data_IF_561200284179
#
_entry.id   IF_561200284179
#
_cell.length_a   1.000
_cell.length_b   1.000
_cell.length_c   1.000
_cell.angle_alpha   90.00
_cell.angle_beta   90.00
_cell.angle_gamma   90.00
#
_symmetry.space_group_name_H-M   'P 1'
#
loop_
_entity.id
_entity.type
_entity.pdbx_description
1 polymer ?
#
# COMPACT_ATOMS: atom_id res chain seq x y z
N UNK A 1 1.48 -32.80 -12.21
CA UNK A 1 -0.01 -32.19 -11.78
C UNK A 1 -0.70 -31.45 -13.01
N UNK A 2 -1.52 -31.98 -13.65
CA UNK A 2 -2.41 -31.96 -14.46
C UNK A 2 -3.06 -30.58 -14.32
N UNK A 3 -2.79 -29.40 -15.44
CA UNK A 3 -3.54 -28.18 -15.33
C UNK A 3 -5.03 -28.00 -14.58
N UNK A 4 -5.02 -28.04 -13.60
CA UNK A 4 -6.39 -27.97 -12.94
C UNK A 4 -6.69 -26.21 -13.35
N UNK A 5 -7.96 -26.49 -13.91
CA UNK A 5 -8.71 -25.02 -14.61
C UNK A 5 -8.96 -24.61 -13.12
N UNK A 6 -8.14 -23.17 -12.80
CA UNK A 6 -8.10 -22.86 -11.75
C UNK A 6 -9.01 -21.30 -12.01
N UNK A 7 -10.43 -21.53 -11.26
CA UNK A 7 -11.63 -20.42 -11.66
C UNK A 7 -11.34 -19.71 -10.53
N UNK A 8 -11.19 -18.29 -10.57
CA UNK A 8 -11.45 -16.93 -10.23
C UNK A 8 -12.57 -16.34 -10.02
N UNK A 9 -13.00 -16.40 -9.05
CA UNK A 9 -14.32 -15.66 -7.95
C UNK A 9 -13.91 -14.27 -7.75
N UNK A 10 -13.87 -12.94 -8.58
CA UNK A 10 -13.57 -11.64 -8.00
C UNK A 10 -14.54 -11.55 -7.13
N UNK A 11 -13.95 -10.53 -6.21
CA UNK A 11 -14.95 -9.89 -4.92
C UNK A 11 -14.61 -7.91 -4.55
N UNK A 12 -13.83 -8.22 -4.56
CA UNK A 12 -13.26 -6.55 -4.49
C UNK A 12 -12.09 -6.17 -4.91
N UNK A 13 -12.10 -4.97 -5.38
CA UNK A 13 -11.07 -3.90 -6.07
C UNK A 13 -10.09 -3.33 -5.30
N UNK A 14 -9.16 -3.99 -4.85
CA UNK A 14 -8.16 -3.29 -3.94
C UNK A 14 -7.75 -1.55 -4.54
N UNK A 15 -7.10 -1.83 -5.86
CA UNK A 15 -6.23 -0.69 -6.45
C UNK A 15 -6.50 -1.21 -7.72
N UNK A 16 -6.67 0.22 -8.73
CA UNK A 16 -6.77 -0.11 -10.04
C UNK A 16 -5.82 1.32 -10.41
N UNK A 17 -4.34 0.89 -11.59
CA UNK A 17 -3.96 1.95 -12.01
C UNK A 17 -3.52 1.56 -13.34
N UNK A 18 -3.17 2.62 -14.21
CA UNK A 18 -2.72 2.34 -15.82
C UNK A 18 -2.19 1.13 -16.34
N UNK A 19 -1.73 0.76 -15.12
CA UNK A 19 -0.72 -0.51 -15.64
C UNK A 19 -1.78 -2.08 -15.12
N UNK A 20 -2.09 -1.71 -14.25
CA UNK A 20 -3.06 -3.43 -13.73
C UNK A 20 -3.97 -2.56 -12.51
N UNK A 21 -4.91 -3.84 -12.45
CA UNK A 21 -5.95 -3.83 -11.43
C UNK A 21 -5.66 -4.93 -10.45
N UNK A 22 -5.91 -4.70 -9.27
CA UNK A 22 -5.86 -5.83 -8.25
C UNK A 22 -7.01 -6.19 -7.82
N UNK A 23 -7.48 -7.24 -7.88
CA UNK A 23 -8.67 -7.75 -6.70
C UNK A 23 -8.18 -9.28 -6.63
N UNK A 24 -9.11 -8.61 -5.31
CA UNK A 24 -9.21 -10.37 -4.48
C UNK A 24 -10.33 -11.09 -4.97
N UNK A 25 -10.51 -12.20 -4.29
CA UNK A 25 -11.34 -13.31 -4.27
C UNK A 25 -10.87 -14.53 -4.01
N UNK A 26 -11.88 -15.33 -4.33
CA UNK A 26 -11.66 -16.96 -3.88
C UNK A 26 -11.57 -17.63 -5.11
N UNK A 27 -11.02 -19.03 -5.35
CA UNK A 27 -11.07 -20.04 -6.46
C UNK A 27 -12.50 -20.37 -6.01
N UNK A 28 -13.01 -21.06 -7.50
CA UNK A 28 -14.61 -21.50 -7.20
C UNK A 28 -14.67 -22.98 -6.97
N UNK A 29 -13.49 -23.57 -6.95
CA UNK A 29 -13.37 -25.05 -6.60
C UNK A 29 -13.29 -24.84 -5.11
N UNK A 30 -12.90 -24.02 -4.50
CA UNK A 30 -11.78 -24.02 -2.89
C UNK A 30 -12.55 -22.32 -2.64
N UNK A 31 -13.59 -22.25 -2.05
CA UNK A 31 -14.16 -20.70 -1.63
C UNK A 31 -13.41 -20.53 -0.66
N UNK A 32 -12.60 -21.32 0.37
CA UNK A 32 -11.79 -20.99 1.69
C UNK A 32 -10.65 -20.69 1.17
N UNK A 33 -10.02 -20.87 -0.04
CA UNK A 33 -8.68 -20.37 -0.38
C UNK A 33 -9.10 -18.81 -1.12
N UNK A 34 -8.85 -17.55 -0.18
CA UNK A 34 -8.32 -16.50 -1.03
C UNK A 34 -7.14 -16.33 -1.84
N UNK A 35 -7.51 -15.35 -2.99
CA UNK A 35 -6.61 -15.41 -3.86
C UNK A 35 -6.52 -13.64 -4.46
N UNK A 36 -5.40 -13.32 -4.85
CA UNK A 36 -5.37 -12.15 -5.28
C UNK A 36 -5.14 -12.39 -6.91
N UNK A 37 -5.96 -11.89 -8.13
CA UNK A 37 -5.38 -11.15 -9.47
C UNK A 37 -5.07 -10.07 -9.52
N UNK A 38 -3.58 -9.73 -9.80
CA UNK A 38 -3.11 -8.63 -11.06
C UNK A 38 -3.68 -8.78 -11.73
N UNK A 39 -4.69 -8.22 -12.46
CA UNK A 39 -5.54 -7.97 -14.04
C UNK A 39 -5.12 -6.94 -14.92
N UNK A 40 -4.58 -7.33 -15.81
CA UNK A 40 -3.59 -6.46 -17.20
C UNK A 40 -4.50 -6.73 -18.29
N UNK A 41 -5.59 -7.27 -18.22
CA UNK A 41 -6.59 -7.49 -19.76
C UNK A 41 -7.36 -5.95 -19.91
N UNK A 42 -7.42 -5.38 -18.69
CA UNK A 42 -8.57 -3.52 -19.07
C UNK A 42 -7.26 -2.33 -19.36
N UNK A 43 -5.93 -3.25 -19.22
CA UNK A 43 -5.24 -1.91 -19.41
C UNK A 43 -4.94 -1.39 -20.61
N UNK A 44 -5.06 -0.04 -21.22
CA UNK A 44 -5.19 0.63 -22.43
C UNK A 44 -3.93 0.32 -23.28
N UNK A 45 -4.23 -0.09 -24.68
CA UNK A 45 -3.22 -0.72 -25.28
C UNK A 45 -2.08 -0.36 -25.42
N UNK A 46 -1.69 0.94 -25.12
CA UNK A 46 -0.20 1.54 -25.76
C UNK A 46 0.79 0.90 -24.29
N UNK A 47 -0.34 0.85 -22.46
CA UNK A 47 0.09 0.40 -21.43
C UNK A 47 0.41 -0.65 -21.57
N UNK A 48 -0.22 -2.28 -22.17
CA UNK A 48 -0.36 -3.29 -22.54
C UNK A 48 1.69 -3.92 -22.29
N UNK A 49 2.20 -3.34 -22.95
CA UNK A 49 3.65 -3.92 -23.44
C UNK A 49 4.86 -3.55 -22.21
N UNK A 50 4.21 -2.44 -21.24
CA UNK A 50 5.24 -1.99 -20.09
C UNK A 50 4.47 -2.45 -18.69
N UNK A 51 3.04 -3.10 -19.00
CA UNK A 51 2.04 -3.58 -17.82
C UNK A 51 2.99 -5.65 -17.69
N UNK A 52 3.11 -5.43 -18.84
CA UNK A 52 3.18 -7.18 -19.25
C UNK A 52 5.02 -7.47 -18.95
N UNK A 53 5.49 -6.18 -19.30
CA UNK A 53 6.86 -6.23 -18.52
C UNK A 53 7.23 -6.31 -17.02
N UNK A 54 6.58 -5.51 -16.33
CA UNK A 54 6.30 -5.48 -15.22
C UNK A 54 5.84 -6.46 -14.44
N UNK A 55 4.80 -6.92 -14.90
CA UNK A 55 4.18 -8.47 -14.43
C UNK A 55 5.39 -9.62 -14.64
N UNK A 56 6.02 -9.88 -16.29
CA UNK A 56 6.75 -10.56 -16.44
C UNK A 56 7.82 -10.61 -15.21
N UNK A 57 8.51 -9.25 -14.30
CA UNK A 57 9.44 -9.45 -13.51
C UNK A 57 8.95 -9.92 -12.22
N UNK A 58 7.20 -9.86 -11.57
CA UNK A 58 6.48 -10.14 -10.83
C UNK A 58 6.70 -11.92 -10.35
N UNK A 59 6.00 -12.32 -11.99
CA UNK A 59 5.86 -13.78 -12.65
C UNK A 59 7.49 -14.63 -12.68
N UNK A 60 8.06 -13.97 -12.93
CA UNK A 60 9.87 -14.76 -12.51
C UNK A 60 10.16 -14.35 -11.11
N UNK A 61 9.74 -14.12 -10.23
CA UNK A 61 10.37 -13.71 -8.47
C UNK A 61 9.01 -14.55 -7.82
N UNK A 62 8.02 -14.84 -8.14
CA UNK A 62 7.16 -15.59 -7.55
C UNK A 62 7.45 -17.29 -8.02
N UNK A 63 8.09 -17.68 -9.40
CA UNK A 63 8.05 -18.73 -9.72
C UNK A 63 9.52 -19.31 -8.84
N UNK A 64 10.55 -18.14 -9.39
CA UNK A 64 11.61 -18.65 -8.07
C UNK A 64 12.07 -19.07 -6.95
N UNK A 65 10.55 -18.38 -6.13
CA UNK A 65 10.48 -18.74 -4.79
C UNK A 65 9.47 -19.41 -4.34
N UNK A 66 8.66 -20.45 -5.38
CA UNK A 66 7.79 -21.41 -5.13
C UNK A 66 8.07 -22.18 -3.92
N UNK A 67 6.88 -22.28 -3.17
CA UNK A 67 7.43 -23.18 -2.13
C UNK A 67 7.91 -22.48 -0.81
N UNK A 68 8.98 -21.57 -1.19
CA UNK A 68 9.32 -20.77 0.29
C UNK A 68 7.97 -20.64 1.04
N UNK A 69 7.66 -21.22 2.36
CA UNK A 69 6.88 -20.90 3.22
C UNK A 69 6.47 -19.18 3.78
N UNK A 70 6.08 -18.43 3.88
CA UNK A 70 5.87 -17.34 4.16
C UNK A 70 5.93 -16.44 2.85
N UNK A 71 5.64 -16.56 1.49
CA UNK A 71 5.87 -15.76 0.35
C UNK A 71 4.41 -16.30 -0.56
N UNK A 72 3.65 -15.24 -1.06
CA UNK A 72 2.79 -16.19 -2.38
C UNK A 72 2.78 -16.97 -3.07
N UNK A 73 2.51 -17.54 -3.17
CA UNK A 73 2.14 -18.63 -4.44
C UNK A 73 1.29 -17.82 -5.58
N UNK A 74 2.13 -18.60 -6.70
CA UNK A 74 1.29 -17.97 -8.22
C UNK A 74 1.13 -19.00 -8.71
N UNK A 75 -0.42 -18.74 -9.02
CA UNK A 75 -1.69 -19.97 -9.41
C UNK A 75 -1.43 -20.21 -10.52
N UNK A 76 -1.70 -18.76 -11.45
CA UNK A 76 -2.08 -19.08 -12.71
C UNK A 76 -1.42 -18.08 -13.44
N UNK A 77 -1.20 -17.75 -14.25
CA UNK A 77 -0.65 -16.98 -15.25
C UNK A 77 -1.45 -17.25 -16.75
N UNK A 78 -2.02 -15.90 -17.60
CA UNK A 78 -3.06 -16.42 -18.73
C UNK A 78 -2.87 -14.65 -19.18
N UNK A 79 -3.81 -14.43 -20.26
CA UNK A 79 -4.33 -13.16 -21.03
C UNK A 79 -4.82 -12.36 -20.09
N UNK A 80 -5.50 -12.70 -18.88
CA UNK A 80 -6.08 -11.99 -17.79
C UNK A 80 -5.30 -11.41 -17.20
N UNK A 81 -3.79 -12.21 -16.54
CA UNK A 81 -3.02 -11.23 -15.67
C UNK A 81 -2.47 -12.48 -15.03
N UNK A 82 -2.07 -12.22 -13.68
CA UNK A 82 -1.53 -13.46 -12.90
C UNK A 82 -2.35 -13.31 -11.49
N UNK A 83 -2.59 -14.79 -11.20
CA UNK A 83 -3.34 -14.97 -9.84
C UNK A 83 -2.04 -15.71 -8.79
N UNK A 84 -1.97 -15.09 -7.68
CA UNK A 84 -1.55 -15.65 -6.45
C UNK A 84 -2.25 -15.90 -5.43
N UNK A 85 -1.90 -16.80 -4.52
CA UNK A 85 -2.55 -16.99 -3.47
C UNK A 85 -2.50 -15.78 -2.26
N UNK A 86 -3.77 -15.34 -1.51
CA UNK A 86 -3.43 -14.89 -0.16
C UNK A 86 -2.50 -15.24 0.46
N UNK A 87 -1.99 -13.88 1.29
CA UNK A 87 -0.93 -14.11 2.51
C UNK A 87 -1.79 -13.69 3.42
N UNK A 88 -1.98 -14.01 4.29
CA UNK A 88 -2.78 -13.83 6.19
C UNK A 88 -1.78 -13.34 6.51
N UNK A 89 -1.85 -12.25 7.19
CA UNK A 89 -1.78 -11.55 8.59
C UNK A 89 -1.31 -10.28 8.47
N UNK A 90 -0.97 -9.73 9.75
CA UNK A 90 -1.20 -8.54 10.28
C UNK A 90 -0.10 -7.37 9.33
N UNK A 91 0.06 -6.73 8.63
CA UNK A 91 0.86 -5.56 8.62
C UNK A 91 1.90 -5.01 9.49
N UNK A 92 3.21 -5.14 9.25
CA UNK A 92 4.23 -4.90 10.25
C UNK A 92 4.28 -3.72 10.99
N UNK A 93 3.72 -2.76 10.34
CA UNK A 93 3.20 -1.14 11.18
C UNK A 93 1.99 -1.49 12.11
N UNK A 94 0.90 -2.45 12.09
CA UNK A 94 0.14 -2.80 13.16
C UNK A 94 0.90 -3.83 14.11
N UNK A 95 1.38 -5.12 13.50
CA UNK A 95 1.74 -6.02 14.49
C UNK A 95 2.51 -5.72 15.55
N UNK A 96 3.73 -4.53 14.99
CA UNK A 96 5.01 -4.20 15.78
C UNK A 96 5.39 -5.84 16.60
N UNK A 97 6.06 -6.52 16.33
CA UNK A 97 6.93 -7.31 16.61
C UNK A 97 8.31 -7.03 17.41
N UNK A 98 7.91 -7.83 19.04
CA UNK A 98 8.89 -6.99 19.81
C UNK A 98 9.61 -8.34 20.41
N UNK A 99 9.27 -9.70 19.56
CA UNK A 99 10.51 -10.83 20.38
C UNK A 99 11.17 -11.39 18.90
N UNK A 100 11.60 -11.96 19.57
CA UNK A 100 13.45 -12.64 18.56
C UNK A 100 13.25 -13.76 17.37
N UNK A 101 11.88 -14.55 17.10
CA UNK A 101 11.13 -15.49 16.69
C UNK A 101 10.70 -14.88 15.12
N UNK A 102 10.19 -14.02 15.09
CA UNK A 102 9.14 -12.94 14.36
C UNK A 102 10.53 -13.11 13.27
N UNK A 103 11.69 -11.83 14.00
CA UNK A 103 12.66 -11.33 12.94
C UNK A 103 14.03 -12.52 12.95
N UNK A 104 13.88 -13.66 13.51
CA UNK A 104 14.58 -15.10 13.19
C UNK A 104 14.02 -15.59 11.59
N UNK A 105 12.97 -15.29 11.50
CA UNK A 105 11.82 -16.15 10.58
C UNK A 105 12.10 -15.07 9.75
N UNK A 106 11.93 -14.03 9.22
CA UNK A 106 12.11 -12.76 8.58
C UNK A 106 13.83 -13.03 7.85
N UNK A 107 14.56 -13.41 8.63
CA UNK A 107 16.13 -13.73 8.48
C UNK A 107 16.29 -14.66 7.11
N UNK A 108 15.06 -15.78 8.09
CA UNK A 108 15.17 -17.17 7.17
C UNK A 108 14.46 -16.79 5.55
N UNK A 109 13.37 -16.08 5.73
CA UNK A 109 12.90 -15.79 4.25
C UNK A 109 13.85 -15.27 3.09
N UNK A 110 14.70 -14.07 4.00
CA UNK A 110 15.37 -13.50 3.06
C UNK A 110 16.86 -14.37 2.92
N UNK A 111 17.03 -15.31 3.76
CA UNK A 111 18.65 -16.20 2.91
C UNK A 111 17.66 -16.86 2.46
N UNK A 112 16.34 -17.56 2.05
CA UNK A 112 15.84 -18.41 1.35
C UNK A 112 15.88 -17.63 -0.28
N UNK A 113 15.24 -16.47 -0.31
CA UNK A 113 14.94 -15.70 -1.53
C UNK A 113 16.53 -15.66 -2.15
N UNK A 114 17.39 -15.28 -1.54
CA UNK A 114 18.51 -15.41 -1.66
C UNK A 114 19.20 -16.69 -2.29
N UNK A 115 18.97 -17.95 -1.33
CA UNK A 115 19.99 -18.82 -1.95
C UNK A 115 18.86 -19.43 -3.65
N UNK A 116 17.68 -19.23 -4.12
CA UNK A 116 17.31 -18.87 -5.33
C UNK A 116 17.85 -17.80 -6.10
N UNK A 117 18.94 -16.98 -5.48
CA UNK A 117 18.92 -15.60 -6.41
C UNK A 117 17.60 -14.27 -6.04
N UNK A 118 16.68 -14.52 -5.71
CA UNK A 118 16.13 -13.54 -5.28
C UNK A 118 16.86 -12.41 -4.87
N UNK A 119 16.26 -11.52 -5.21
CA UNK A 119 16.21 -10.38 -4.19
C UNK A 119 15.10 -8.94 -4.29
N UNK A 120 14.44 -8.59 -3.18
CA UNK A 120 12.70 -8.24 -3.22
C UNK A 120 12.48 -6.91 -3.47
N UNK A 121 14.04 -5.72 -3.20
CA UNK A 121 14.24 -4.31 -3.06
C UNK A 121 12.88 -3.83 -2.67
N UNK A 122 11.86 -4.21 -2.16
CA UNK A 122 11.15 -3.25 -1.56
C UNK A 122 10.56 -3.65 -0.12
N UNK A 123 10.77 -4.68 0.63
CA UNK A 123 11.35 -4.55 1.84
C UNK A 123 11.29 -3.68 2.85
N UNK A 124 11.79 -2.60 2.29
CA UNK A 124 11.92 -1.25 3.30
C UNK A 124 10.36 -0.71 3.81
N UNK A 125 8.97 -1.30 2.81
CA UNK A 125 7.98 -0.48 3.57
C UNK A 125 7.61 -1.46 4.43
N UNK A 126 7.04 -1.03 5.21
CA UNK A 126 6.48 -2.31 6.79
C UNK A 126 5.61 -2.97 6.16
N UNK A 127 4.66 -2.25 5.33
CA UNK A 127 3.30 -3.06 4.59
C UNK A 127 3.98 -3.87 3.86
N UNK A 128 4.92 -4.40 3.24
CA UNK A 128 5.09 -5.70 3.03
C UNK A 128 5.42 -6.73 3.73
N UNK A 129 5.93 -6.52 4.84
CA UNK A 129 5.87 -7.48 6.31
C UNK A 129 4.61 -7.78 6.76
N UNK A 130 4.19 -9.09 7.07
CA UNK A 130 2.78 -9.57 7.55
C UNK A 130 3.29 -10.18 8.69
N UNK A 131 3.24 -10.34 9.76
CA UNK A 131 3.07 -11.45 10.68
C UNK A 131 1.54 -12.27 10.74
N UNK A 132 1.93 -13.72 10.67
CA UNK A 132 0.87 -14.32 10.11
C UNK A 132 0.29 -14.87 11.83
N UNK A 133 -0.69 -15.29 11.65
CA UNK A 133 -1.36 -15.74 13.02
C UNK A 133 -0.85 -16.18 13.76
N UNK A 134 0.19 -17.11 13.15
CA UNK A 134 1.11 -18.36 13.96
C UNK A 134 2.27 -17.66 14.56
N UNK A 135 2.30 -15.90 14.20
CA UNK A 135 3.06 -15.02 14.79
C UNK A 135 4.48 -15.40 13.53
N UNK A 136 4.68 -15.79 13.04
CA UNK A 136 5.61 -15.84 12.00
C UNK A 136 5.51 -14.99 11.03
N UNK A 137 6.83 -14.93 10.14
CA UNK A 137 6.98 -13.79 9.18
C UNK A 137 6.52 -13.84 7.60
N UNK A 138 5.80 -13.03 7.05
CA UNK A 138 5.73 -13.40 5.44
C UNK A 138 5.97 -11.81 5.09
N UNK A 139 5.93 -12.45 3.73
CA UNK A 139 6.93 -10.98 2.94
C UNK A 139 5.75 -11.29 1.74
N UNK A 140 5.03 -9.70 0.80
CA UNK A 140 4.14 -9.72 0.13
C UNK A 140 4.94 -8.98 -0.57
N UNK A 141 4.15 -8.61 -2.37
CA UNK A 141 4.35 -7.73 -3.10
C UNK A 141 5.95 -7.35 -4.03
N UNK A 142 6.23 -8.89 -4.28
CA UNK A 142 6.86 -8.73 -5.43
C UNK A 142 7.68 -8.36 -6.95
N UNK A 143 6.77 -6.88 -6.88
CA UNK A 143 6.65 -6.06 -8.19
C UNK A 143 8.06 -5.77 -8.65
N UNK A 144 9.06 -5.15 -7.14
CA UNK A 144 10.25 -4.89 -7.18
C UNK A 144 11.12 -6.16 -7.66
N UNK A 145 10.71 -7.74 -7.37
CA UNK A 145 11.83 -8.08 -7.05
C UNK A 145 12.63 -8.31 -7.85
N UNK A 146 14.14 -8.84 -8.00
CA UNK A 146 14.61 -9.25 -8.97
C UNK A 146 15.63 -10.45 -8.93
N UNK A 147 15.20 -11.69 -9.96
CA UNK A 147 15.79 -12.65 -10.28
C UNK A 147 17.08 -12.80 -11.06
N UNK A 148 18.76 -12.95 -10.09
CA UNK A 148 19.57 -12.86 -11.08
C UNK A 148 20.36 -14.58 -11.15
N UNK A 149 20.36 -14.42 -11.97
CA UNK A 149 21.62 -15.90 -13.33
C UNK A 149 22.83 -16.03 -12.22
N UNK A 150 23.47 -14.67 -12.14
CA UNK A 150 24.65 -15.07 -11.17
C UNK A 150 24.52 -13.96 -10.02
N UNK A 151 25.36 -14.62 -8.68
CA UNK A 151 25.15 -14.14 -7.41
C UNK A 151 26.71 -13.18 -7.54
N UNK A 152 26.78 -12.05 -8.50
CA UNK A 152 27.57 -11.19 -8.57
C UNK A 152 27.71 -9.41 -7.34
N UNK A 153 28.13 -8.74 -7.93
CA UNK A 153 28.38 -7.43 -6.98
C UNK A 153 26.85 -7.09 -6.78
N UNK A 154 26.15 -6.69 -7.78
CA UNK A 154 24.62 -6.21 -8.05
C UNK A 154 24.17 -6.56 -6.52
N UNK A 155 23.63 -8.11 -7.35
CA UNK A 155 23.24 -9.14 -6.47
C UNK A 155 23.65 -9.00 -4.79
N UNK A 156 24.60 -9.03 -4.71
CA UNK A 156 25.15 -8.92 -2.74
C UNK A 156 24.93 -7.26 -2.29
N UNK A 157 24.91 -6.43 -3.07
CA UNK A 157 24.37 -4.97 -2.74
C UNK A 157 23.26 -5.04 -2.31
N UNK A 158 22.49 -5.72 -3.42
CA UNK A 158 20.67 -5.98 -3.03
C UNK A 158 20.35 -6.90 -2.01
N UNK A 159 20.92 -7.83 -1.83
CA UNK A 159 20.58 -8.88 -0.89
C UNK A 159 21.26 -8.10 0.45
N UNK A 160 22.05 -7.31 0.34
CA UNK A 160 22.53 -6.61 1.79
C UNK A 160 21.14 -5.17 1.86
N UNK A 161 21.32 -4.70 1.26
CA UNK A 161 20.13 -3.63 1.20
C UNK A 161 18.77 -4.64 1.71
N UNK A 162 18.15 -5.33 1.24
CA UNK A 162 17.36 -6.54 1.74
C UNK A 162 17.19 -6.26 3.43
N UNK A 163 18.23 -6.94 3.93
CA UNK A 163 18.79 -6.97 4.98
C UNK A 163 18.71 -5.76 6.39
N UNK A 164 19.64 -4.63 5.39
CA UNK A 164 19.52 -3.42 6.18
C UNK A 164 17.99 -2.97 6.35
N UNK A 165 17.13 -3.14 5.69
CA UNK A 165 15.76 -2.96 5.54
C UNK A 165 15.01 -3.59 6.45
N UNK A 166 15.28 -4.64 6.64
CA UNK A 166 14.55 -5.44 7.88
C UNK A 166 14.84 -5.33 9.20
N UNK A 167 16.51 -4.70 9.02
CA UNK A 167 16.96 -4.31 10.37
C UNK A 167 16.70 -2.70 11.19
N UNK A 168 16.41 -2.06 9.84
CA UNK A 168 15.85 -0.85 10.19
C UNK A 168 14.46 -1.14 11.15
N UNK A 169 13.77 -2.19 10.43
CA UNK A 169 12.17 -2.64 11.06
C UNK A 169 12.74 -2.87 12.41
N UNK A 170 13.49 -3.78 12.35
CA UNK A 170 13.99 -4.30 13.82
C UNK A 170 14.17 -2.97 14.77
N UNK A 171 15.16 -2.00 14.30
CA UNK A 171 15.52 -0.80 15.52
C UNK A 171 14.36 -0.45 15.46
N UNK A 172 12.99 -0.29 14.75
CA UNK A 172 12.34 0.55 15.19
C UNK A 172 11.16 0.12 15.78
N UNK A 173 11.02 -1.50 15.98
CA UNK A 173 9.53 -2.16 16.96
C UNK A 173 10.85 -3.03 18.09
N UNK A 174 11.66 -3.52 17.73
CA UNK A 174 12.51 -4.38 18.77
C UNK A 174 13.77 -4.25 18.89
N UNK A 175 14.32 -2.80 19.36
CA UNK A 175 15.73 -1.75 19.27
C UNK A 175 16.92 -2.87 20.87
N UNK A 176 15.79 -3.34 21.17
CA UNK A 176 16.33 -4.35 22.27
C UNK A 176 17.11 -5.33 22.17
N UNK A 177 16.55 -5.98 20.89
CA UNK A 177 17.27 -7.20 20.10
C UNK A 177 18.00 -6.84 19.72
N UNK A 178 18.36 -6.04 18.73
CA UNK A 178 20.19 -5.59 17.77
C UNK A 178 20.75 -6.39 18.66
N UNK A 179 21.60 -6.74 18.08
CA UNK A 179 22.86 -7.27 18.17
C UNK A 179 24.38 -6.41 17.65
N UNK A 180 25.38 -6.31 18.31
CA UNK A 180 26.52 -4.93 17.94
C UNK A 180 26.64 -5.33 16.57
N UNK A 181 26.65 -6.17 16.00
CA UNK A 181 26.88 -6.61 14.33
C UNK A 181 25.95 -6.08 13.78
N UNK A 182 24.81 -5.69 13.60
CA UNK A 182 23.53 -5.32 13.17
C UNK A 182 23.47 -3.87 13.37
N UNK A 183 23.52 -3.20 14.87
CA UNK A 183 24.48 -1.92 14.95
C UNK A 183 24.64 -1.63 14.02
N UNK A 184 26.42 -2.61 13.91
CA UNK A 184 27.17 -1.61 12.51
C UNK A 184 27.08 -2.03 11.50
N UNK A 185 25.58 -2.36 10.96
CA UNK A 185 25.41 -2.76 9.52
C UNK A 185 24.58 -1.35 9.30
N UNK A 186 23.84 -1.16 10.35
CA UNK A 186 22.83 0.03 10.18
C UNK A 186 23.40 1.35 10.26
N UNK A 187 24.68 1.39 10.88
CA UNK A 187 25.54 2.94 11.07
C UNK A 187 26.32 2.91 9.56
N UNK A 188 26.46 1.73 9.18
CA UNK A 188 27.38 1.98 7.48
C UNK A 188 26.45 2.40 6.25
N UNK A 189 25.77 3.93 6.43
CA UNK A 189 25.33 4.08 4.71
C UNK A 189 26.05 3.04 3.89
N UNK A 190 24.77 2.60 2.97
CA UNK A 190 25.41 1.75 1.67
C UNK A 190 26.31 3.05 0.70
N UNK A 191 27.29 2.10 0.06
CA UNK A 191 27.97 3.12 -0.77
C UNK A 191 26.90 3.30 -2.30
N UNK A 192 25.70 2.34 -2.39
CA UNK A 192 25.26 2.44 -3.78
C UNK A 192 24.11 3.88 -3.57
N UNK A 193 23.94 4.51 -2.32
CA UNK A 193 23.02 5.36 -2.36
C UNK A 193 23.75 6.57 -2.80
N UNK A 194 25.13 6.84 -2.77
CA UNK A 194 25.70 8.14 -2.83
C UNK A 194 25.94 7.78 -4.72
N UNK A 195 26.14 7.20 -5.65
CA UNK A 195 25.70 6.85 -6.93
C UNK A 195 24.58 6.75 -7.31
N UNK A 196 23.83 6.11 -6.51
CA UNK A 196 22.29 6.70 -7.45
C UNK A 196 21.52 8.06 -7.51
N UNK A 197 22.06 8.38 -6.09
CA UNK A 197 21.99 10.19 -6.43
C UNK A 197 22.68 10.61 -7.05
N UNK A 198 24.42 10.40 -7.74
CA UNK A 198 24.99 11.22 -8.35
C UNK A 198 24.47 10.95 -9.91
N UNK A 199 23.67 9.45 -10.36
CA UNK A 199 24.37 9.29 -11.85
C UNK A 199 22.46 8.64 -12.03
N UNK A 200 22.17 8.14 -10.70
CA UNK A 200 20.91 7.45 -11.40
C UNK A 200 19.53 8.61 -11.16
N UNK A 201 19.32 9.52 -10.10
CA UNK A 201 18.28 10.50 -9.90
C UNK A 201 18.21 11.42 -11.34
N UNK A 202 19.15 11.81 -12.24
CA UNK A 202 18.81 12.36 -13.38
C UNK A 202 18.55 11.81 -14.58
N UNK A 203 18.73 10.77 -14.41
CA UNK A 203 18.02 9.96 -15.60
C UNK A 203 17.10 10.02 -15.49
N UNK A 204 16.40 8.98 -14.06
CA UNK A 204 14.89 9.18 -13.78
C UNK A 204 14.06 10.21 -13.91
N UNK A 205 14.69 11.54 -13.64
CA UNK A 205 13.72 12.58 -13.21
C UNK A 205 13.91 12.98 -14.80
N UNK A 206 14.99 12.90 -15.75
CA UNK A 206 14.85 13.34 -17.13
C UNK A 206 13.67 12.39 -17.66
N UNK A 207 13.78 11.24 -17.73
CA UNK A 207 12.59 10.39 -18.20
C UNK A 207 11.11 10.39 -17.15
N UNK A 208 11.14 10.51 -16.04
CA UNK A 208 9.92 11.08 -15.26
C UNK A 208 9.31 12.23 -15.56
N UNK A 209 10.19 13.55 -16.02
CA UNK A 209 9.57 14.87 -15.99
C UNK A 209 9.01 14.96 -17.72
N UNK A 210 9.81 14.26 -18.51
CA UNK A 210 9.11 14.25 -19.29
C UNK A 210 8.50 12.78 -20.17
N UNK A 211 8.31 11.39 -19.39
CA UNK A 211 7.20 11.11 -20.15
C UNK A 211 5.89 10.66 -19.16
N UNK A 212 5.97 10.65 -17.86
CA UNK A 212 5.06 10.64 -17.27
C UNK A 212 4.88 11.59 -16.08
N UNK A 213 4.32 12.35 -15.55
CA UNK A 213 3.92 13.26 -14.35
C UNK A 213 3.66 12.38 -12.92
N UNK A 214 4.90 11.81 -12.70
CA UNK A 214 5.17 10.82 -11.09
C UNK A 214 6.01 11.63 -10.33
N UNK A 215 5.10 12.19 -8.85
CA UNK A 215 6.07 12.66 -8.31
C UNK A 215 5.75 11.84 -6.55
N UNK A 216 6.86 11.19 -6.38
CA UNK A 216 7.30 10.52 -5.12
C UNK A 216 6.50 11.22 -3.64
N UNK A 217 6.05 10.42 -3.28
CA UNK A 217 5.14 10.40 -2.18
C UNK A 217 5.79 10.99 -0.98
N UNK A 218 6.90 11.97 -0.89
CA UNK A 218 7.73 12.42 0.42
C UNK A 218 7.02 13.85 0.78
N UNK A 219 5.63 13.97 0.08
CA UNK A 219 4.66 15.38 0.48
C UNK A 219 3.81 15.40 1.83
N UNK A 220 3.10 13.90 2.10
CA UNK A 220 1.71 13.42 2.57
C UNK A 220 1.71 14.58 3.81
N UNK A 221 2.92 15.20 4.84
CA UNK A 221 2.87 15.55 5.48
C UNK A 221 2.58 17.57 5.31
N UNK A 222 3.34 18.01 4.43
CA UNK A 222 3.64 19.12 4.00
C UNK A 222 2.32 20.08 3.53
N UNK A 223 0.95 18.78 2.98
CA UNK A 223 0.09 19.67 2.76
C UNK A 223 -0.99 20.05 3.46
N UNK A 224 -0.99 19.71 4.48
CA UNK A 224 -2.16 19.63 5.52
C UNK A 224 -1.59 21.24 6.52
N UNK A 225 -0.22 20.93 6.47
CA UNK A 225 0.35 21.85 7.44
C UNK A 225 0.51 23.20 6.43
N UNK A 226 0.40 23.52 5.07
CA UNK A 226 0.63 24.35 4.37
C UNK A 226 -0.65 24.83 4.06
N UNK A 227 -2.03 24.22 3.62
CA UNK A 227 -3.35 24.48 2.60
C UNK A 227 -4.48 24.21 3.94
N UNK A 228 -4.11 23.50 5.23
CA UNK A 228 -5.21 23.38 5.48
C UNK A 228 -5.93 24.27 6.62
N UNK A 229 -5.58 25.04 6.44
CA UNK A 229 -5.64 26.46 7.84
C UNK A 229 -6.38 26.83 6.95
N UNK A 230 -6.02 27.40 5.86
CA UNK A 230 -6.84 28.13 4.99
C UNK A 230 -7.96 27.27 4.08
N UNK A 231 -8.27 25.72 3.65
CA UNK A 231 -9.03 24.94 2.93
C UNK A 231 -10.15 25.09 4.53
N UNK A 232 -9.90 25.21 5.74
CA UNK A 232 -10.64 24.76 7.20
C UNK A 232 -11.11 26.03 6.99
N UNK A 233 -11.14 27.46 6.88
CA UNK A 233 -11.61 28.58 6.98
C UNK A 233 -12.11 29.03 5.64
N UNK A 234 -12.16 28.51 5.12
CA UNK A 234 -13.05 28.41 3.62
C UNK A 234 -14.28 27.63 3.58
N UNK A 235 -14.18 26.03 4.25
CA UNK A 235 -15.19 25.88 4.57
C UNK A 235 -16.06 26.05 5.69
N UNK A 236 -15.63 27.02 6.59
CA UNK A 236 -16.00 27.27 7.94
C UNK A 236 -17.24 28.84 7.30
N UNK A 237 -16.12 29.10 6.42
CA UNK A 237 -16.73 30.38 6.07
C UNK A 237 -18.61 30.30 5.42
N UNK A 238 -19.36 31.25 6.07
CA UNK A 238 -20.63 31.93 5.58
C UNK A 238 -21.78 30.42 6.61
N UNK A 239 -21.06 30.09 7.95
CA UNK A 239 -21.94 29.18 8.39
C UNK A 239 -22.71 28.00 7.70
N UNK A 240 -23.55 26.99 9.08
CA UNK A 240 -23.92 25.77 8.20
C UNK A 240 -22.66 24.64 8.27
N UNK A 241 -21.50 24.73 8.49
CA UNK A 241 -20.49 23.98 8.71
C UNK A 241 -19.67 23.76 9.88
N UNK A 242 -20.38 22.68 11.06
CA UNK A 242 -20.29 22.93 12.20
C UNK A 242 -18.85 22.31 12.28
N UNK A 243 -18.08 21.77 12.24
CA UNK A 243 -16.97 20.83 11.98
C UNK A 243 -15.76 20.49 10.96
N UNK A 244 -14.76 20.39 10.56
CA UNK A 244 -14.19 20.15 9.42
C UNK A 244 -12.92 18.85 9.73
N UNK A 245 -12.82 17.95 9.45
CA UNK A 245 -11.70 16.87 9.58
C UNK A 245 -11.22 17.00 8.10
N UNK A 246 -9.61 17.19 7.81
CA UNK A 246 -9.25 17.11 6.48
C UNK A 246 -7.81 15.94 6.99
N UNK A 247 -7.75 15.37 5.49
CA UNK A 247 -6.67 14.24 5.66
C UNK A 247 -6.55 13.98 4.59
N UNK A 248 -5.21 13.99 4.13
CA UNK A 248 -4.40 13.35 2.70
C UNK A 248 -4.83 11.82 2.73
N UNK A 249 -4.89 11.82 1.21
CA UNK A 249 -4.74 10.71 0.28
C UNK A 249 -4.27 10.63 -1.26
N UNK A 250 -3.57 9.62 -1.51
CA UNK A 250 -3.03 9.40 -2.83
C UNK A 250 -3.87 9.86 -3.81
N UNK A 251 -2.95 11.12 -4.80
CA UNK A 251 -3.91 10.88 -6.03
C UNK A 251 -2.95 10.07 -6.84
N UNK A 252 -3.59 9.77 -7.96
CA UNK A 252 -3.22 9.29 -9.54
C UNK A 252 -2.47 9.93 -9.92
N UNK A 253 -1.37 9.80 -10.39
CA UNK A 253 -0.23 10.81 -10.69
C UNK A 253 -0.09 12.12 -10.47
N UNK A 254 -0.69 12.72 -9.41
CA UNK A 254 -0.60 14.35 -9.14
C UNK A 254 0.15 14.37 -7.46
N UNK A 255 0.69 13.15 -6.68
CA UNK A 255 0.92 13.62 -5.47
C UNK A 255 0.18 12.80 -4.25
N UNK A 256 -0.39 13.82 -3.40
CA UNK A 256 -0.74 14.21 -2.91
C UNK A 256 -2.24 15.08 -2.29
N UNK A 257 -3.48 14.58 -2.49
CA UNK A 257 -5.11 15.40 -2.26
C UNK A 257 -5.59 15.62 -1.06
N UNK A 258 -5.78 16.32 -0.86
CA UNK A 258 -6.63 16.42 0.56
C UNK A 258 -7.67 16.23 0.27
N UNK A 259 -8.66 15.35 1.84
CA UNK A 259 -10.26 15.14 1.72
C UNK A 259 -10.86 15.72 2.81
N UNK A 260 -11.46 16.56 2.73
CA UNK A 260 -12.25 17.25 3.70
C UNK A 260 -13.46 16.72 3.97
N UNK A 261 -13.83 16.09 5.27
CA UNK A 261 -15.09 15.72 5.55
C UNK A 261 -15.90 16.91 6.44
N UNK A 262 -17.04 17.43 6.28
CA UNK A 262 -17.47 18.30 6.62
C UNK A 262 -18.93 18.16 7.03
N UNK A 263 -18.81 18.16 8.56
CA UNK A 263 -20.14 18.00 9.58
C UNK A 263 -21.09 19.42 9.43
N UNK A 264 -22.20 19.13 8.36
CA UNK A 264 -22.92 19.74 8.21
C UNK A 264 -24.28 19.65 7.62
N UNK A 265 -25.66 20.31 7.39
CA UNK A 265 -26.51 20.23 6.81
C UNK A 265 -26.84 20.34 5.22
N UNK A 266 -25.20 21.23 4.28
CA UNK A 266 -25.17 21.41 3.32
C UNK A 266 -25.26 20.29 2.74
N UNK A 267 -25.94 20.10 0.87
CA UNK A 267 -25.40 19.51 0.08
C UNK A 267 -23.94 19.46 -0.66
N UNK A 268 -23.84 18.67 -0.98
CA UNK A 268 -22.42 18.57 -2.05
C UNK A 268 -21.92 19.34 -2.98
N UNK A 269 -23.19 19.88 -3.17
CA UNK A 269 -22.83 21.42 -4.33
C UNK A 269 -22.67 22.78 -3.32
N UNK A 270 -22.93 22.61 -2.64
CA UNK A 270 -23.31 23.65 -1.51
C UNK A 270 -21.84 23.89 -0.69
N UNK A 271 -21.32 22.95 -0.34
CA UNK A 271 -20.03 22.61 0.37
C UNK A 271 -18.64 22.66 -0.81
N UNK A 272 -19.00 22.51 -1.48
CA UNK A 272 -17.72 22.35 -2.70
C UNK A 272 -17.57 23.66 -3.17
N UNK A 273 -18.82 24.61 -3.49
CA UNK A 273 -18.54 25.84 -3.91
C UNK A 273 -17.64 26.91 -2.96
N UNK A 274 -17.59 26.38 -1.86
CA UNK A 274 -16.68 26.80 -1.09
C UNK A 274 -15.31 26.72 -0.79
N UNK A 275 -14.93 26.24 -1.72
CA UNK A 275 -13.53 25.59 -1.59
C UNK A 275 -13.25 24.52 -3.29
N UNK A 276 -11.80 25.24 -3.36
CA UNK A 276 -11.43 24.92 -5.14
C UNK A 276 -11.20 23.48 -5.37
N UNK A 277 -11.08 22.73 -6.44
CA UNK A 277 -10.90 21.69 -6.61
C UNK A 277 -9.03 21.33 -6.03
N UNK A 278 -8.15 22.66 -6.36
CA UNK A 278 -6.70 22.94 -6.01
C UNK A 278 -6.50 22.97 -4.70
N UNK A 279 -7.81 23.60 -3.91
CA UNK A 279 -7.65 23.52 -2.78
C UNK A 279 -7.85 22.49 -2.18
N UNK A 280 -9.05 21.72 -2.07
CA UNK A 280 -9.19 20.52 -1.92
C UNK A 280 -9.81 19.42 -2.60
N UNK A 281 -9.74 18.38 -2.86
CA UNK A 281 -9.94 17.21 -4.32
C UNK A 281 -11.12 16.46 -3.69
N UNK A 282 -11.08 16.24 -2.68
CA UNK A 282 -12.10 15.71 -2.29
C UNK A 282 -13.09 16.09 -0.88
N UNK A 283 -13.93 16.68 -1.07
CA UNK A 283 -15.15 16.97 -0.27
C UNK A 283 -16.33 16.19 -0.13
N UNK A 284 -16.46 15.78 1.39
CA UNK A 284 -17.67 15.08 1.71
C UNK A 284 -18.79 15.96 2.75
N UNK A 285 -20.08 16.08 2.50
CA UNK A 285 -20.80 16.54 3.83
C UNK A 285 -20.99 15.37 4.37
N UNK A 286 -21.08 15.55 5.92
CA UNK A 286 -21.51 14.03 6.75
C UNK A 286 -22.64 14.76 7.52
N UNK A 287 -23.39 13.83 8.35
CA UNK A 287 -24.64 14.31 8.86
C UNK A 287 -23.40 14.28 10.19
N UNK A 288 -22.68 13.78 10.77
CA UNK A 288 -21.79 13.66 12.08
C UNK A 288 -20.24 12.61 11.92
N UNK A 289 -19.77 13.69 12.30
CA UNK A 289 -18.18 13.19 12.04
C UNK A 289 -18.19 12.07 13.30
N UNK A 290 -17.24 11.14 13.08
CA UNK A 290 -17.25 9.94 14.03
C UNK A 290 -16.34 10.44 15.24
N UNK A 291 -16.73 10.95 16.67
CA UNK A 291 -16.20 10.90 18.28
C UNK A 291 -15.93 9.44 18.81
N UNK A 292 -14.52 9.83 19.80
CA UNK A 292 -14.51 8.94 20.94
C UNK A 292 -15.66 9.24 21.78
N UNK A 293 -15.25 8.32 22.96
CA UNK A 293 -16.10 8.85 23.63
C UNK A 293 -15.18 9.82 24.98
N UNK A 294 -14.43 10.30 24.59
CA UNK A 294 -14.05 11.62 24.93
C UNK A 294 -14.22 12.77 24.07
N UNK A 295 -15.06 12.54 22.86
CA UNK A 295 -15.75 14.08 21.91
C UNK A 295 -14.62 14.11 20.97
N UNK A 296 -13.37 13.49 21.11
CA UNK A 296 -12.20 13.52 19.81
C UNK A 296 -12.58 12.76 18.30
N UNK A 297 -12.75 13.48 17.40
CA UNK A 297 -12.75 12.65 16.55
C UNK A 297 -11.70 11.51 16.19
N UNK A 298 -12.46 10.33 15.38
CA UNK A 298 -11.74 9.10 15.17
C UNK A 298 -10.98 9.51 13.94
N UNK A 299 -10.34 10.36 13.67
CA UNK A 299 -9.07 10.44 12.76
C UNK A 299 -8.55 9.37 12.10
N UNK A 300 -8.79 8.34 12.91
CA UNK A 300 -8.16 7.32 12.76
C UNK A 300 -9.35 6.29 11.48
N UNK A 301 -10.71 5.94 12.40
CA UNK A 301 -11.29 6.08 11.02
C UNK A 301 -11.39 7.06 9.95
N UNK A 302 -11.56 8.02 9.98
CA UNK A 302 -11.66 8.76 8.89
C UNK A 302 -10.35 8.63 7.52
N UNK A 303 -9.53 8.63 8.56
CA UNK A 303 -7.83 8.23 7.54
C UNK A 303 -8.12 7.07 6.60
N UNK A 304 -8.56 5.92 7.45
CA UNK A 304 -8.89 4.98 6.95
C UNK A 304 -9.86 4.69 5.49
N UNK A 305 -11.09 5.75 5.44
CA UNK A 305 -12.51 6.16 4.64
C UNK A 305 -11.22 7.21 3.95
N UNK A 306 -10.65 7.77 4.23
CA UNK A 306 -9.79 8.55 2.89
C UNK A 306 -9.09 7.89 2.12
N UNK A 307 -8.43 7.12 2.91
CA UNK A 307 -7.14 5.92 1.77
C UNK A 307 -7.94 4.88 1.29
N UNK A 308 -9.24 4.38 1.77
CA UNK A 308 -10.34 3.57 0.71
C UNK A 308 -9.52 2.30 1.17
N UNK A 309 -9.23 2.18 2.20
CA UNK A 309 -8.86 1.02 3.47
C UNK A 309 -10.42 0.37 4.18
N UNK A 310 -11.53 -0.44 3.26
CA UNK A 310 -12.40 -1.07 3.72
C UNK A 310 -12.09 -1.68 4.42
N UNK A 311 -11.24 -2.97 4.18
CA UNK A 311 -10.98 -4.01 5.03
C UNK A 311 -10.89 -3.53 6.37
N UNK A 312 -10.15 -2.61 6.75
CA UNK A 312 -9.56 -2.32 7.91
C UNK A 312 -11.05 -1.55 8.96
N UNK A 313 -11.68 -0.75 7.84
CA UNK A 313 -12.99 -0.39 8.25
C UNK A 313 -13.78 -1.46 8.81
N UNK A 314 -14.05 -2.84 8.03
CA UNK A 314 -14.68 -3.35 8.26
C UNK A 314 -14.40 -4.28 9.42
N UNK A 315 -12.94 -4.76 9.70
CA UNK A 315 -12.04 -4.86 11.04
C UNK A 315 -13.24 -4.28 12.19
N UNK A 316 -12.67 -2.47 11.84
CA UNK A 316 -12.86 -1.91 13.10
C UNK A 316 -14.51 -1.27 13.94
N UNK A 317 -15.58 -1.49 12.85
CA UNK A 317 -16.94 -1.67 12.64
C UNK A 317 -17.32 -3.22 13.35
N UNK A 318 -16.51 -4.03 13.18
CA UNK A 318 -17.00 -5.28 13.97
C UNK A 318 -16.71 -5.26 15.28
N UNK A 319 -15.69 -4.68 15.90
CA UNK A 319 -15.37 -4.19 16.77
C UNK A 319 -15.61 -3.52 17.81
N UNK A 320 -16.62 -2.13 17.44
CA UNK A 320 -17.21 -1.36 17.80
C UNK A 320 -18.81 -1.32 16.80
N UNK A 321 -19.86 -1.69 17.51
CA UNK A 321 -21.01 -1.54 16.89
C UNK A 321 -21.50 0.09 16.95
N UNK A 322 -21.33 0.95 17.80
CA UNK A 322 -21.51 2.64 18.07
C UNK A 322 -21.09 3.23 16.61
N UNK A 323 -19.76 2.70 16.55
CA UNK A 323 -18.88 3.59 15.56
C UNK A 323 -19.82 3.32 14.08
N UNK A 324 -19.90 2.21 13.71
CA UNK A 324 -20.17 1.05 12.69
C UNK A 324 -21.46 2.45 12.34
N UNK A 325 -22.43 2.50 13.22
CA UNK A 325 -23.69 3.18 12.47
C UNK A 325 -23.66 4.96 12.05
N UNK A 326 -22.38 5.63 12.59
CA UNK A 326 -21.87 6.99 12.24
C UNK A 326 -20.99 6.48 10.66
N UNK A 327 -20.17 5.42 10.89
CA UNK A 327 -19.19 5.33 9.63
C UNK A 327 -20.24 4.54 8.30
N UNK A 328 -21.13 4.00 8.26
CA UNK A 328 -21.91 3.62 7.21
C UNK A 328 -22.15 4.39 6.49
N UNK A 329 -22.89 5.00 6.90
CA UNK A 329 -23.43 6.41 5.66
C UNK A 329 -22.07 7.46 4.78
N UNK A 330 -21.03 7.80 5.67
CA UNK A 330 -19.74 8.14 5.18
C UNK A 330 -19.16 7.39 4.57
N UNK A 331 -18.95 5.81 4.52
CA UNK A 331 -18.25 5.00 3.71
C UNK A 331 -19.28 4.69 2.65
N UNK A 332 -20.69 4.63 2.04
CA UNK A 332 -21.01 4.82 1.23
C UNK A 332 -21.19 6.12 0.30
N UNK A 333 -21.29 6.90 1.27
CA UNK A 333 -21.13 8.49 0.43
C UNK A 333 -19.65 8.56 -0.19
N UNK A 334 -18.80 7.88 0.33
CA UNK A 334 -17.40 8.49 -0.08
C UNK A 334 -16.65 8.89 -1.49
N UNK A 335 -16.37 9.54 -1.89
CA UNK A 335 -15.75 10.11 -2.62
C UNK A 335 -14.48 9.61 -3.73
N UNK A 336 -13.93 9.20 -2.88
CA UNK A 336 -12.64 8.55 -3.21
C UNK A 336 -12.54 7.33 -4.54
N UNK A 337 -14.37 6.87 -4.56
CA UNK A 337 -14.52 6.11 -5.65
C UNK A 337 -13.94 5.86 -6.42
N UNK A 338 -13.28 5.54 -7.51
CA UNK A 338 -12.52 5.50 -9.20
C UNK A 338 -13.61 5.29 -9.89
N UNK A 339 -14.75 5.08 -9.50
CA UNK A 339 -15.91 4.78 -10.49
C UNK A 339 -17.04 5.88 -11.02
N UNK A 340 -16.74 7.47 -10.62
CA UNK A 340 -17.57 8.40 -10.99
C UNK A 340 -16.15 9.39 -11.21
N UNK A 341 -16.11 9.30 -12.72
CA UNK A 341 -15.33 10.31 -13.70
C UNK A 341 -16.76 9.88 -14.66
N UNK A 342 -17.58 10.96 -14.57
CA UNK A 342 -18.41 11.46 -15.57
C UNK A 342 -17.42 12.04 -16.95
#
# INVERSE_FOLDING_TARGET
>A
MTETTITFVPETVHKRDVFSETVSGHLAERPEFKVVLRKLDGVPWWARPVAWFLARREIAGLRAVAGVEGVPALLRVDGEGLLRSWSHGTPLQLAKPDHAEWYRDARRLLREMRRRGVTHNDIAKPQNWLMTPEGRAAVIDFQLASVHRRKGKIFRVMAREDLRHLLKQKRRYAPHLLTASERRMLERKAWPTRVWMATGKRAYNFVTRRLMNWSDGEGTEDRIERDGAAVRAALMHGGGVREVALFTYALPARGVGLYAFAETDLDHAGLRARVGEDQAELVQPVTALPRRADGRLREDALQLVATNRLDELEAMMAGEPELAEVLKPIIAGRQNLTDRIF
#
